data_IF_389395557243
#
_entry.id   IF_389395557243
#
_cell.length_a   1.000
_cell.length_b   1.000
_cell.length_c   1.000
_cell.angle_alpha   90.00
_cell.angle_beta   90.00
_cell.angle_gamma   90.00
#
_symmetry.space_group_name_H-M   'P 1'
#
loop_
_entity.id
_entity.type
_entity.pdbx_description
1 polymer ?
#
# COMPACT_ATOMS: atom_id res chain seq x y z
N UNK A 1 24.13 -12.16 -23.49
CA UNK A 1 23.46 -10.86 -23.21
C UNK A 1 23.83 -10.36 -21.91
N UNK A 2 24.57 -9.63 -21.73
CA UNK A 2 24.38 -9.24 -20.11
C UNK A 2 23.08 -9.13 -19.61
N UNK A 3 22.76 -9.86 -18.12
CA UNK A 3 21.39 -9.47 -17.25
C UNK A 3 21.24 -8.39 -16.78
N UNK A 4 19.94 -7.56 -15.84
CA UNK A 4 20.27 -6.05 -16.20
C UNK A 4 20.99 -5.93 -15.00
N UNK A 5 20.28 -6.97 -13.96
CA UNK A 5 21.50 -7.34 -12.53
C UNK A 5 22.72 -7.23 -13.11
N UNK A 6 23.15 -7.97 -13.87
CA UNK A 6 24.90 -7.98 -14.16
C UNK A 6 25.29 -6.56 -14.14
N UNK A 7 24.59 -5.85 -15.08
CA UNK A 7 25.06 -4.77 -15.69
C UNK A 7 25.05 -3.55 -14.00
N UNK A 8 23.83 -3.64 -13.71
CA UNK A 8 23.85 -2.95 -12.42
C UNK A 8 25.03 -3.41 -11.48
N UNK A 9 25.13 -4.21 -10.89
CA UNK A 9 26.21 -4.62 -10.34
C UNK A 9 27.75 -4.14 -10.65
N UNK A 10 27.86 -4.22 -12.03
CA UNK A 10 29.23 -3.79 -13.12
C UNK A 10 29.35 -2.06 -12.56
N UNK A 11 27.98 -1.52 -12.53
CA UNK A 11 28.40 0.25 -12.59
C UNK A 11 28.28 0.39 -11.10
N UNK A 12 27.84 -0.88 -10.19
CA UNK A 12 28.20 -0.24 -8.39
C UNK A 12 29.82 -0.49 -8.44
N UNK A 13 30.32 -1.44 -8.38
CA UNK A 13 31.80 -1.51 -8.65
C UNK A 13 32.44 -0.39 -8.56
N UNK A 14 31.91 0.38 -9.86
CA UNK A 14 32.83 1.42 -10.56
C UNK A 14 32.13 2.63 -9.37
N UNK A 15 31.01 2.71 -9.07
CA UNK A 15 30.77 3.25 -8.29
C UNK A 15 31.18 3.50 -6.32
N UNK A 16 31.27 2.38 -6.15
CA UNK A 16 32.17 2.06 -4.84
C UNK A 16 33.57 2.28 -5.10
N UNK A 17 34.19 2.37 -5.93
CA UNK A 17 36.00 2.20 -6.42
C UNK A 17 35.85 4.17 -6.37
N UNK A 18 34.83 4.71 -7.03
CA UNK A 18 35.16 6.25 -6.67
C UNK A 18 34.58 6.61 -6.10
N UNK A 19 33.69 5.91 -4.88
CA UNK A 19 33.35 6.97 -4.22
C UNK A 19 34.25 6.35 -2.66
N UNK A 20 34.80 5.25 -2.66
CA UNK A 20 36.14 5.28 -1.98
C UNK A 20 37.31 6.34 -2.12
N UNK A 21 37.49 6.87 -2.98
CA UNK A 21 38.92 7.39 -3.51
C UNK A 21 38.22 9.20 -2.47
N UNK A 22 36.69 9.52 -3.08
CA UNK A 22 36.65 10.25 -2.70
C UNK A 22 35.82 10.78 -1.02
N UNK A 23 35.78 9.79 -0.23
CA UNK A 23 35.25 9.81 1.15
C UNK A 23 36.04 7.99 1.72
N UNK A 24 37.44 8.26 1.63
CA UNK A 24 38.23 6.63 2.07
C UNK A 24 37.45 6.33 3.66
N UNK A 25 37.45 5.07 3.61
CA UNK A 25 36.64 4.11 5.06
C UNK A 25 37.71 4.82 6.13
N UNK A 26 38.97 4.97 6.48
CA UNK A 26 39.61 5.40 7.14
C UNK A 26 39.42 6.73 7.63
N UNK A 27 39.04 7.90 7.00
CA UNK A 27 38.41 9.06 7.37
C UNK A 27 37.16 9.01 8.29
N UNK A 28 36.76 8.38 8.18
CA UNK A 28 35.08 8.01 8.80
C UNK A 28 35.04 6.68 10.01
N UNK A 29 35.87 5.62 9.75
CA UNK A 29 35.63 4.64 10.33
C UNK A 29 35.35 4.56 11.73
N UNK A 30 36.36 5.21 12.80
CA UNK A 30 36.45 5.28 14.08
C UNK A 30 35.48 5.98 14.78
N UNK A 31 34.47 6.98 13.86
CA UNK A 31 33.11 7.74 13.95
C UNK A 31 31.98 6.63 14.17
N UNK A 32 32.12 6.10 13.41
CA UNK A 32 30.70 5.42 13.43
C UNK A 32 30.39 4.08 14.67
N UNK A 33 29.38 5.02 14.96
CA UNK A 33 28.73 4.08 16.39
C UNK A 33 27.79 3.02 15.52
N UNK A 34 27.14 1.82 16.80
CA UNK A 34 26.63 0.81 16.19
C UNK A 34 25.23 1.31 16.16
N UNK A 35 24.35 0.84 15.87
CA UNK A 35 22.98 1.54 15.25
C UNK A 35 22.39 0.93 16.91
N UNK A 36 21.42 1.87 17.03
CA UNK A 36 20.63 1.93 18.25
C UNK A 36 18.84 1.68 17.92
N UNK A 37 18.83 1.33 16.79
CA UNK A 37 17.41 0.47 16.31
C UNK A 37 17.60 -0.74 15.90
N UNK A 38 16.30 -1.38 16.17
CA UNK A 38 16.51 -2.80 15.96
C UNK A 38 14.86 -3.45 15.63
N UNK A 39 15.76 -3.90 13.99
CA UNK A 39 15.40 -3.85 12.55
C UNK A 39 14.71 -5.50 13.00
N UNK A 40 15.52 -6.07 13.09
CA UNK A 40 14.92 -7.73 13.55
C UNK A 40 13.64 -7.40 14.10
N UNK A 41 13.77 -6.56 15.59
CA UNK A 41 12.46 -6.93 15.99
C UNK A 41 11.18 -6.03 15.37
N UNK A 42 11.31 -5.15 15.38
CA UNK A 42 10.49 -4.53 14.74
C UNK A 42 9.40 -5.62 13.54
N UNK A 43 10.36 -6.10 13.22
CA UNK A 43 9.82 -7.54 12.35
C UNK A 43 9.18 -8.41 12.68
N UNK A 44 9.33 -8.71 14.00
CA UNK A 44 8.81 -10.03 14.50
C UNK A 44 7.20 -9.18 15.64
N UNK A 45 6.44 -10.37 15.53
CA UNK A 45 4.85 -9.85 16.60
C UNK A 45 4.31 -10.82 15.71
N UNK A 46 3.02 -10.99 16.15
CA UNK A 46 1.69 -10.84 15.55
C UNK A 46 1.06 -10.19 14.54
N UNK A 47 1.34 -9.24 13.85
CA UNK A 47 0.77 -8.53 13.01
C UNK A 47 1.57 -8.71 11.71
N UNK A 48 0.96 -8.82 10.50
CA UNK A 48 1.32 -8.68 9.15
C UNK A 48 2.72 -7.57 9.29
N UNK A 49 4.29 -7.63 9.00
CA UNK A 49 4.64 -6.32 9.36
C UNK A 49 4.90 -5.15 7.60
N UNK A 50 5.06 -4.42 7.38
CA UNK A 50 5.49 -3.24 6.24
C UNK A 50 6.41 -3.12 6.53
N UNK A 51 7.71 -3.04 5.45
CA UNK A 51 8.57 -2.07 4.94
C UNK A 51 8.18 -1.28 4.21
N UNK A 52 7.91 0.32 4.19
CA UNK A 52 7.44 1.30 3.30
C UNK A 52 8.80 1.16 2.64
N UNK A 53 8.97 2.00 0.81
CA UNK A 53 10.14 1.68 0.76
C UNK A 53 9.89 3.48 -0.22
N UNK A 54 11.12 4.09 -0.03
CA UNK A 54 11.49 5.88 -0.23
C UNK A 54 12.03 5.24 -1.44
N UNK A 55 11.16 5.42 -2.64
CA UNK A 55 11.88 5.10 -3.79
C UNK A 55 11.48 6.30 -5.08
N UNK A 56 12.53 6.96 -5.65
CA UNK A 56 12.45 8.15 -6.94
C UNK A 56 11.95 7.22 -8.13
N UNK A 57 12.82 5.98 -8.47
CA UNK A 57 12.86 5.71 -9.92
C UNK A 57 13.29 4.41 -10.01
N UNK A 58 13.05 3.23 -10.86
CA UNK A 58 13.09 2.02 -11.37
C UNK A 58 14.19 1.99 -12.55
N UNK A 59 14.94 0.43 -12.53
CA UNK A 59 15.28 0.25 -14.23
C UNK A 59 13.95 -0.27 -15.07
N UNK A 60 12.85 -0.89 -14.14
CA UNK A 60 11.60 -1.00 -14.92
C UNK A 60 10.88 -0.01 -15.52
N UNK A 61 10.81 0.98 -14.91
CA UNK A 61 9.90 2.19 -14.48
C UNK A 61 10.00 3.57 -15.01
N UNK A 62 11.66 3.65 -15.11
CA UNK A 62 11.81 5.25 -15.06
C UNK A 62 11.85 5.76 -13.52
N UNK A 63 11.22 7.25 -13.81
CA UNK A 63 11.28 7.74 -12.99
C UNK A 63 9.63 7.72 -12.23
N UNK A 64 9.27 7.28 -11.31
CA UNK A 64 8.39 7.34 -10.62
C UNK A 64 7.58 8.27 -10.15
N UNK A 65 8.37 9.01 -9.39
CA UNK A 65 7.98 9.90 -8.38
C UNK A 65 8.64 11.65 -8.85
N UNK A 66 8.16 12.47 -9.37
CA UNK A 66 8.96 13.31 -9.77
C UNK A 66 9.12 14.29 -8.68
N UNK A 67 7.87 14.82 -8.01
CA UNK A 67 8.24 15.46 -6.75
C UNK A 67 8.43 14.15 -5.12
N UNK A 68 10.03 14.22 -5.39
CA UNK A 68 10.41 13.26 -4.77
C UNK A 68 11.22 13.46 -3.00
N UNK A 69 10.38 13.91 -2.10
CA UNK A 69 10.73 14.93 -1.12
C UNK A 69 10.91 13.18 0.37
N UNK A 70 12.16 13.02 0.74
CA UNK A 70 12.14 12.30 1.66
C UNK A 70 12.03 12.15 3.27
N UNK A 71 11.95 13.76 3.50
CA UNK A 71 11.27 14.16 4.93
C UNK A 71 9.47 13.91 5.07
N UNK A 72 9.23 14.18 3.58
CA UNK A 72 7.54 14.27 3.76
C UNK A 72 7.04 13.08 3.40
N UNK A 73 7.61 11.67 2.49
CA UNK A 73 7.69 10.60 2.71
C UNK A 73 7.28 9.76 3.84
N UNK A 74 8.87 10.16 4.86
CA UNK A 74 9.07 9.71 5.73
C UNK A 74 8.15 9.97 6.82
N UNK A 75 7.55 11.30 6.74
CA UNK A 75 6.73 11.73 8.19
C UNK A 75 5.07 11.16 7.88
N UNK A 76 5.06 10.41 6.49
CA UNK A 76 3.45 9.72 6.62
C UNK A 76 3.71 8.32 6.68
N UNK A 77 4.69 7.35 5.90
CA UNK A 77 5.26 6.36 6.40
C UNK A 77 5.77 5.62 7.98
N UNK A 78 6.04 6.88 8.89
CA UNK A 78 6.11 6.66 10.07
C UNK A 78 4.70 6.51 10.95
N UNK A 79 3.88 6.70 10.35
CA UNK A 79 2.51 6.30 11.05
C UNK A 79 1.74 4.80 10.77
N UNK A 80 2.61 3.97 9.86
CA UNK A 80 1.97 2.76 9.08
C UNK A 80 2.95 1.88 9.08
N UNK A 81 4.84 1.78 9.12
CA UNK A 81 5.46 1.41 8.50
C UNK A 81 6.13 0.36 9.68
N UNK A 82 6.90 -0.92 9.62
CA UNK A 82 7.21 -1.46 11.08
C UNK A 82 8.92 -0.79 10.36
N UNK A 83 9.10 -0.79 9.22
CA UNK A 83 10.78 -0.44 9.03
C UNK A 83 10.57 0.65 7.75
N UNK A 84 11.60 1.93 7.36
CA UNK A 84 11.57 2.30 6.57
C UNK A 84 12.55 2.06 5.39
N UNK A 85 12.47 1.41 4.40
CA UNK A 85 13.53 1.06 2.94
C UNK A 85 13.45 2.29 2.75
N UNK A 86 14.90 2.61 2.42
CA UNK A 86 15.68 3.80 1.25
C UNK A 86 16.33 3.65 0.37
N UNK A 87 16.24 4.00 -0.64
CA UNK A 87 17.11 3.77 -2.17
C UNK A 87 18.48 4.57 -1.87
N UNK A 88 19.34 4.11 -2.09
CA UNK A 88 21.33 4.68 -2.17
C UNK A 88 21.77 4.94 -3.28
N UNK A 89 21.29 3.76 -4.37
CA UNK A 89 21.53 3.85 -5.79
C UNK A 89 21.30 4.70 -6.54
N UNK A 90 22.14 5.50 -7.06
CA UNK A 90 21.63 7.01 -7.48
C UNK A 90 21.46 6.97 -9.36
N UNK A 91 22.64 5.52 -9.70
CA UNK A 91 21.76 5.35 -11.17
C UNK A 91 20.98 5.12 -11.57
N UNK A 92 20.01 3.91 -10.75
CA UNK A 92 19.38 3.37 -11.37
C UNK A 92 17.60 3.54 -10.52
N UNK A 93 18.04 3.79 -9.78
CA UNK A 93 16.73 4.27 -8.61
C UNK A 93 16.57 5.73 -8.22
N UNK A 94 18.04 6.61 -8.42
CA UNK A 94 17.92 7.71 -8.06
C UNK A 94 17.84 7.95 -6.52
N UNK A 95 18.20 7.51 -5.95
CA UNK A 95 18.63 7.20 -4.78
C UNK A 95 19.48 8.25 -4.04
N UNK A 96 19.77 7.67 -3.14
CA UNK A 96 21.30 8.63 -2.16
C UNK A 96 21.19 8.35 -1.20
N UNK A 97 22.56 8.11 -0.29
CA UNK A 97 22.91 8.17 0.95
C UNK A 97 22.42 9.05 2.31
N UNK A 98 22.37 10.01 1.57
CA UNK A 98 21.86 11.63 2.00
C UNK A 98 20.43 11.83 2.40
N UNK A 99 19.92 10.36 1.87
CA UNK A 99 18.50 10.53 2.27
C UNK A 99 17.89 9.57 3.20
N UNK A 100 18.68 9.02 3.53
CA UNK A 100 18.90 7.82 5.39
C UNK A 100 18.99 8.67 6.76
N UNK A 101 19.62 9.63 6.49
CA UNK A 101 19.50 10.66 7.90
C UNK A 101 17.86 11.43 7.83
N UNK A 102 17.84 12.23 6.59
CA UNK A 102 16.43 12.96 6.47
C UNK A 102 15.41 12.09 6.91
N UNK A 103 16.01 10.90 6.50
CA UNK A 103 14.25 9.68 6.36
C UNK A 103 14.60 9.12 8.33
N UNK A 104 15.76 9.15 8.61
CA UNK A 104 15.92 8.32 10.04
C UNK A 104 15.64 9.62 11.52
N UNK A 105 15.78 10.90 10.81
CA UNK A 105 15.27 11.99 11.80
C UNK A 105 13.70 12.29 11.60
N UNK A 106 13.29 11.73 10.68
CA UNK A 106 11.64 12.40 10.34
C UNK A 106 10.91 11.06 10.80
N UNK A 107 11.64 9.85 10.95
CA UNK A 107 10.82 8.69 11.44
C UNK A 107 11.35 7.63 12.29
N UNK A 108 11.33 7.10 13.51
CA UNK A 108 11.96 6.66 14.45
C UNK A 108 12.27 4.85 14.02
N UNK A 109 11.14 4.58 13.20
CA UNK A 109 11.87 3.30 13.09
C UNK A 109 12.57 2.68 12.29
N UNK A 110 12.95 1.60 12.59
CA UNK A 110 14.61 1.35 11.85
C UNK A 110 15.06 1.36 10.20
N UNK A 111 16.11 2.36 9.67
CA UNK A 111 15.91 2.56 8.58
C UNK A 111 16.78 1.42 7.93
N UNK A 112 16.44 0.79 6.56
CA UNK A 112 16.90 0.04 5.88
C UNK A 112 17.76 0.33 4.59
N UNK A 113 18.60 0.88 4.75
CA UNK A 113 19.92 0.60 3.49
C UNK A 113 19.41 -0.34 2.41
N UNK A 114 18.55 0.47 1.19
CA UNK A 114 18.14 -0.80 0.09
C UNK A 114 19.53 -0.18 -0.76
N UNK A 115 20.47 -1.17 -1.55
CA UNK A 115 21.62 -1.30 -2.37
C UNK A 115 21.86 -2.23 -2.90
N UNK A 116 22.66 -2.50 -3.80
CA UNK A 116 23.22 -3.42 -4.09
C UNK A 116 24.95 -3.49 -3.70
N UNK A 117 24.68 -4.04 -2.30
CA UNK A 117 26.17 -4.18 -1.24
C UNK A 117 26.79 -5.25 -1.86
N UNK A 118 28.03 -4.76 -1.97
CA UNK A 118 29.14 -5.96 -2.77
C UNK A 118 30.34 -5.78 -1.95
N UNK A 119 30.70 -4.57 -1.27
CA UNK A 119 32.07 -4.29 -0.48
C UNK A 119 31.86 -3.97 0.90
N UNK A 120 32.50 -4.46 1.81
CA UNK A 120 32.43 -3.97 3.13
C UNK A 120 31.89 -2.59 3.53
N UNK A 121 32.69 -1.51 2.85
CA UNK A 121 32.75 -0.15 2.26
C UNK A 121 31.21 0.26 2.36
N UNK A 122 30.72 -0.43 1.99
CA UNK A 122 29.07 0.34 1.69
C UNK A 122 28.14 0.13 3.00
N UNK A 123 28.50 -0.72 3.75
CA UNK A 123 28.02 -1.40 5.04
C UNK A 123 28.37 -0.13 6.15
N UNK A 124 29.69 0.12 6.31
CA UNK A 124 30.04 1.51 7.24
C UNK A 124 29.70 2.72 6.53
N UNK A 125 30.13 2.72 5.07
CA UNK A 125 29.20 4.17 4.85
C UNK A 125 27.46 4.54 4.93
N UNK A 126 26.63 3.43 4.75
CA UNK A 126 25.48 3.07 5.18
C UNK A 126 25.02 3.57 7.08
N UNK A 127 25.60 3.08 7.31
CA UNK A 127 25.88 3.12 8.99
C UNK A 127 26.25 4.56 9.31
N UNK A 128 27.53 4.85 8.93
CA UNK A 128 27.56 6.64 8.96
C UNK A 128 26.64 6.90 8.47
N UNK A 129 26.13 6.86 7.87
CA UNK A 129 24.53 7.86 7.14
C UNK A 129 23.52 7.25 8.37
N UNK A 130 23.58 6.65 9.15
CA UNK A 130 22.29 6.20 9.95
C UNK A 130 21.50 4.76 9.76
N UNK A 131 21.61 4.38 8.88
CA UNK A 131 21.10 3.19 8.33
C UNK A 131 21.22 1.78 9.59
N UNK A 132 19.89 1.47 10.02
CA UNK A 132 19.75 0.63 10.79
C UNK A 132 19.66 -0.79 10.53
N UNK A 133 19.80 -1.30 9.13
CA UNK A 133 20.10 -2.37 8.31
C UNK A 133 20.19 -2.65 7.05
N UNK A 134 20.77 -3.11 6.24
CA UNK A 134 20.62 -3.50 4.83
C UNK A 134 20.51 -4.59 4.26
N UNK A 135 20.51 -4.44 2.98
CA UNK A 135 20.38 -5.28 1.89
C UNK A 135 21.52 -6.07 1.85
N UNK A 136 21.42 -7.85 1.45
CA UNK A 136 22.61 -8.19 1.33
C UNK A 136 21.60 -9.28 0.06
N UNK A 137 21.96 -9.77 -0.92
CA UNK A 137 21.40 -10.52 -2.06
C UNK A 137 22.25 -11.67 -2.44
N UNK A 138 21.91 -12.15 -2.51
CA UNK A 138 21.88 -14.08 -3.25
C UNK A 138 22.35 -14.65 -4.36
N UNK A 139 21.73 -13.55 -5.39
CA UNK A 139 21.45 -13.06 -6.34
C UNK A 139 23.17 -12.98 -6.94
N UNK A 140 23.74 -11.89 -5.81
CA UNK A 140 24.55 -11.34 -5.97
C UNK A 140 26.05 -11.47 -5.57
N UNK A 141 26.23 -12.06 -4.29
CA UNK A 141 27.23 -12.58 -3.13
C UNK A 141 27.18 -14.03 -3.27
N UNK A 142 28.32 -14.79 -3.30
CA UNK A 142 28.65 -16.02 -3.21
C UNK A 142 28.24 -16.27 -1.82
N UNK A 143 28.27 -17.62 -0.64
CA UNK A 143 28.43 -17.43 0.64
C UNK A 143 29.42 -17.25 1.55
N UNK A 144 30.51 -16.83 0.86
CA UNK A 144 31.92 -16.06 1.86
C UNK A 144 32.01 -14.81 1.77
N UNK A 145 31.18 -13.92 0.84
CA UNK A 145 31.00 -12.92 0.72
C UNK A 145 29.68 -12.49 1.78
N UNK A 146 29.27 -13.19 1.29
CA UNK A 146 27.59 -13.11 2.40
C UNK A 146 27.68 -13.17 3.89
N UNK A 147 28.93 -14.23 3.93
CA UNK A 147 28.95 -14.37 5.90
C UNK A 147 30.20 -12.84 6.37
N UNK A 148 30.87 -12.69 5.05
CA UNK A 148 31.86 -11.18 5.79
C UNK A 148 30.82 -10.25 5.75
N UNK A 149 29.93 -9.90 4.87
CA UNK A 149 29.23 -9.10 5.10
C UNK A 149 27.92 -8.70 6.00
N UNK A 150 27.85 -10.09 6.55
CA UNK A 150 26.81 -9.93 7.39
C UNK A 150 27.27 -10.38 8.60
N UNK A 151 28.60 -10.23 8.91
CA UNK A 151 29.15 -10.38 10.14
C UNK A 151 29.49 -8.76 10.37
N UNK A 152 29.76 -8.27 9.53
CA UNK A 152 30.22 -6.33 10.02
C UNK A 152 28.63 -5.33 10.22
N UNK A 153 27.74 -6.41 9.21
CA UNK A 153 26.24 -5.60 9.73
C UNK A 153 26.34 -5.42 11.11
N UNK A 154 26.55 -6.54 11.66
CA UNK A 154 25.86 -7.53 13.07
C UNK A 154 27.01 -6.71 14.23
N UNK A 155 28.41 -6.48 13.46
CA UNK A 155 29.34 -6.16 14.36
C UNK A 155 28.78 -4.57 14.73
N UNK A 156 28.07 -3.82 13.74
CA UNK A 156 27.30 -2.82 14.10
C UNK A 156 25.78 -2.55 14.45
N UNK A 157 25.37 -3.13 15.14
CA UNK A 157 24.31 -4.18 15.31
C UNK A 157 23.42 -3.75 14.15
N UNK A 158 23.55 -3.49 13.01
CA UNK A 158 22.71 -3.68 12.13
C UNK A 158 21.75 -4.54 11.61
N UNK A 159 20.64 -4.67 11.03
CA UNK A 159 19.74 -5.82 10.76
C UNK A 159 20.27 -6.03 9.29
N UNK A 160 20.16 -7.13 8.52
CA UNK A 160 20.40 -7.68 7.38
C UNK A 160 18.57 -8.28 6.75
N UNK A 161 18.18 -7.78 5.49
CA UNK A 161 17.65 -8.37 5.22
C UNK A 161 18.19 -9.13 3.81
N UNK A 162 18.27 -10.86 4.04
CA UNK A 162 18.60 -11.38 2.65
C UNK A 162 17.59 -12.04 1.86
N UNK A 163 18.09 -10.76 0.34
CA UNK A 163 17.31 -10.74 -0.55
C UNK A 163 17.21 -12.43 -2.04
N UNK A 164 16.40 -13.36 -1.48
CA UNK A 164 16.25 -14.32 -2.54
C UNK A 164 15.59 -14.21 -3.36
N UNK A 165 15.83 -14.68 -4.70
CA UNK A 165 14.66 -14.77 -6.01
C UNK A 165 14.46 -16.32 -6.54
N UNK A 166 15.17 -17.57 -5.98
CA UNK A 166 14.86 -18.71 -6.24
C UNK A 166 15.14 -19.87 -5.86
N UNK A 167 14.84 -20.71 -5.71
CA UNK A 167 14.91 -22.12 -4.84
C UNK A 167 16.43 -22.29 -4.55
N UNK A 168 17.03 -22.02 -5.35
CA UNK A 168 18.71 -22.42 -5.04
C UNK A 168 18.96 -21.43 -3.44
N UNK A 169 18.83 -20.14 -3.90
CA UNK A 169 19.31 -19.02 -3.49
C UNK A 169 18.23 -19.15 -1.33
N UNK A 170 17.06 -19.49 -1.82
CA UNK A 170 16.59 -19.83 -0.40
C UNK A 170 16.82 -21.29 0.24
N UNK A 171 17.73 -22.16 -0.30
CA UNK A 171 18.54 -22.94 0.59
C UNK A 171 19.91 -23.16 0.84
N UNK A 172 20.40 -22.04 0.55
CA UNK A 172 21.48 -21.20 0.73
C UNK A 172 21.26 -20.35 1.90
N UNK A 173 20.05 -19.19 1.94
CA UNK A 173 19.97 -18.76 3.45
C UNK A 173 19.20 -19.22 4.19
N UNK A 174 18.37 -20.73 4.25
CA UNK A 174 18.78 -21.79 5.18
C UNK A 174 19.75 -22.29 6.14
N UNK A 175 21.12 -22.62 5.03
CA UNK A 175 21.90 -23.27 5.33
C UNK A 175 23.09 -22.01 5.63
N UNK A 176 22.78 -20.69 5.41
CA UNK A 176 23.57 -19.47 6.07
C UNK A 176 22.93 -18.90 7.30
N UNK A 177 22.11 -19.08 7.53
CA UNK A 177 21.51 -18.57 9.31
C UNK A 177 20.40 -17.26 8.83
N UNK A 178 20.07 -17.33 7.95
CA UNK A 178 19.61 -16.00 7.82
C UNK A 178 17.79 -15.71 8.56
N UNK A 179 18.16 -14.34 9.71
CA UNK A 179 17.04 -14.17 10.26
C UNK A 179 16.06 -13.62 9.87
N UNK A 180 16.03 -13.19 8.77
CA UNK A 180 15.03 -12.29 7.45
C UNK A 180 15.36 -12.33 6.28
N UNK A 181 14.17 -13.14 5.60
CA UNK A 181 14.48 -13.41 4.10
C UNK A 181 13.47 -12.60 3.56
N UNK A 182 14.18 -11.81 2.35
CA UNK A 182 13.33 -11.10 1.61
C UNK A 182 13.12 -11.99 0.20
N UNK A 183 12.14 -12.55 0.27
CA UNK A 183 11.57 -13.14 -1.61
C UNK A 183 11.00 -12.21 -2.08
N UNK A 184 11.93 -11.72 -3.53
CA UNK A 184 11.78 -10.58 -4.28
C UNK A 184 10.71 -11.30 -5.61
N UNK A 185 9.53 -11.16 -5.57
CA UNK A 185 8.44 -11.29 -6.62
C UNK A 185 9.02 -11.06 -7.82
N UNK A 186 10.30 -9.83 -8.47
CA UNK A 186 11.08 -8.96 -9.37
C UNK A 186 11.49 -9.99 -9.66
N UNK A 187 12.20 -10.83 -10.69
CA UNK A 187 13.67 -10.94 -11.22
C UNK A 187 14.36 -9.99 -11.69
N UNK A 188 15.64 -9.47 -10.95
CA UNK A 188 16.29 -8.53 -11.89
C UNK A 188 16.84 -9.00 -12.74
N UNK A 189 17.29 -10.13 -12.86
CA UNK A 189 17.78 -10.59 -14.23
C UNK A 189 16.93 -9.79 -15.52
N UNK A 190 15.77 -10.22 -15.68
CA UNK A 190 15.01 -10.06 -17.08
C UNK A 190 13.85 -9.24 -16.82
N UNK A 191 13.54 -8.26 -15.27
CA UNK A 191 12.47 -7.70 -14.62
C UNK A 191 11.20 -8.26 -14.85
N UNK A 192 10.76 -9.95 -14.97
CA UNK A 192 9.26 -10.73 -15.27
C UNK A 192 9.29 -10.25 -13.37
N UNK A 193 7.81 -10.19 -13.17
CA UNK A 193 6.95 -10.32 -11.79
C UNK A 193 6.12 -11.27 -11.83
N UNK A 194 6.74 -12.17 -10.78
CA UNK A 194 5.49 -13.59 -10.08
C UNK A 194 5.41 -13.63 -8.96
N UNK A 195 4.24 -13.23 -8.47
CA UNK A 195 3.89 -13.89 -7.35
C UNK A 195 3.82 -15.15 -6.71
N UNK A 196 3.96 -15.97 -7.43
CA UNK A 196 4.21 -17.25 -6.69
C UNK A 196 5.80 -17.87 -6.84
N UNK A 197 6.49 -16.99 -6.58
CA UNK A 197 7.86 -16.96 -5.80
C UNK A 197 7.27 -17.21 -4.60
N UNK A 198 6.67 -16.03 -3.74
CA UNK A 198 6.34 -16.02 -2.29
C UNK A 198 5.58 -17.33 -1.56
N UNK A 199 4.63 -17.56 -3.15
CA UNK A 199 3.83 -18.64 -2.51
C UNK A 199 4.17 -20.12 -2.69
N UNK A 200 5.57 -20.17 -3.33
CA UNK A 200 6.21 -21.55 -3.12
C UNK A 200 7.56 -21.41 -2.18
N UNK A 201 8.35 -20.21 -2.57
CA UNK A 201 9.72 -20.61 -1.72
C UNK A 201 9.31 -20.19 -0.33
N UNK A 202 8.50 -19.64 0.20
CA UNK A 202 8.13 -18.84 1.83
C UNK A 202 8.20 -20.20 2.61
N UNK A 203 6.49 -20.48 2.14
CA UNK A 203 6.43 -21.99 3.27
C UNK A 203 7.60 -23.11 3.60
N UNK A 204 9.04 -22.85 2.98
CA UNK A 204 10.11 -23.66 3.12
C UNK A 204 11.16 -23.26 4.02
N UNK A 205 10.94 -21.99 4.39
CA UNK A 205 11.80 -21.07 5.06
C UNK A 205 11.97 -21.91 6.42
N UNK A 206 10.46 -22.32 6.99
CA UNK A 206 10.46 -22.49 8.14
C UNK A 206 9.87 -21.39 9.36
N UNK A 207 9.39 -21.76 10.44
CA UNK A 207 8.39 -20.95 10.85
C UNK A 207 9.69 -20.04 11.79
N UNK A 208 11.32 -20.38 12.40
CA UNK A 208 12.28 -19.24 12.76
C UNK A 208 12.52 -18.11 11.94
N UNK A 209 12.12 -18.30 10.81
CA UNK A 209 13.29 -17.12 9.61
C UNK A 209 11.54 -16.04 9.29
N UNK A 210 11.67 -14.74 9.62
CA UNK A 210 10.87 -13.72 9.18
C UNK A 210 10.92 -13.80 7.49
N UNK A 211 9.80 -14.08 7.01
CA UNK A 211 9.65 -13.93 5.50
C UNK A 211 9.06 -12.41 5.48
N UNK A 212 9.20 -11.71 4.09
CA UNK A 212 9.56 -10.50 3.79
C UNK A 212 8.85 -10.97 1.95
N UNK A 213 7.54 -10.50 1.52
CA UNK A 213 7.21 -10.65 0.13
C UNK A 213 7.34 -9.12 -0.35
N UNK A 214 8.77 -8.97 -1.16
CA UNK A 214 8.82 -7.82 -2.09
C UNK A 214 8.05 -7.88 -3.09
N UNK A 215 7.95 -6.77 -4.24
CA UNK A 215 7.62 -6.02 -5.37
C UNK A 215 6.49 -6.69 -6.16
N UNK A 216 5.69 -6.09 -6.50
CA UNK A 216 4.53 -6.71 -7.43
C UNK A 216 2.94 -6.71 -6.28
N UNK A 217 3.29 -6.38 -4.94
CA UNK A 217 1.98 -5.94 -4.40
C UNK A 217 1.55 -4.75 -4.49
N UNK A 218 0.66 -4.82 -5.45
CA UNK A 218 -0.17 -3.11 -4.99
C UNK A 218 -1.73 -3.20 -4.54
N UNK A 219 -2.38 -4.39 -4.17
CA UNK A 219 -3.88 -4.24 -3.32
C UNK A 219 -3.75 -5.01 -2.29
N UNK A 220 -4.69 -4.46 -1.55
CA UNK A 220 -5.27 -5.33 -0.22
C UNK A 220 -5.45 -6.84 -0.12
N UNK A 221 -5.76 -6.94 -1.36
CA UNK A 221 -6.72 -8.58 -1.45
C UNK A 221 -5.40 -9.42 -1.86
N UNK A 222 -4.32 -8.67 -2.46
CA UNK A 222 -2.78 -9.35 -2.30
C UNK A 222 -2.08 -9.41 -0.79
N UNK A 223 -2.42 -8.32 -0.17
CA UNK A 223 -1.78 -8.57 1.06
C UNK A 223 -2.60 -9.49 1.65
N UNK A 224 -3.38 -9.82 1.90
CA UNK A 224 -4.10 -10.73 3.01
C UNK A 224 -4.39 -12.05 2.03
N UNK A 225 -4.05 -11.97 0.99
CA UNK A 225 -3.51 -13.24 0.74
C UNK A 225 -1.92 -13.93 1.10
N UNK A 226 -1.38 -13.08 0.74
CA UNK A 226 0.02 -13.19 0.54
C UNK A 226 0.81 -13.43 2.08
N UNK A 227 0.15 -12.53 3.18
CA UNK A 227 0.28 -12.76 4.89
C UNK A 227 -0.20 -14.39 5.57
N UNK A 228 -0.90 -15.02 4.63
CA UNK A 228 -0.67 -16.45 4.97
C UNK A 228 0.87 -17.34 4.60
N UNK A 229 1.28 -16.44 3.68
CA UNK A 229 2.93 -17.41 3.28
C UNK A 229 4.14 -16.26 3.87
N UNK A 230 3.78 -15.20 4.14
CA UNK A 230 4.87 -14.42 4.54
C UNK A 230 4.47 -13.36 5.62
N UNK A 231 5.59 -13.03 6.48
CA UNK A 231 5.30 -12.26 7.83
C UNK A 231 5.25 -10.76 7.95
N UNK A 232 5.33 -10.37 6.05
CA UNK A 232 5.47 -9.17 6.37
C UNK A 232 5.82 -8.83 4.57
N UNK A 233 5.52 -7.34 4.07
CA UNK A 233 5.46 -7.38 2.74
C UNK A 233 7.25 -5.85 2.69
N UNK A 234 7.71 -5.62 1.44
CA UNK A 234 8.85 -4.44 1.04
C UNK A 234 7.26 -4.09 0.03
N UNK A 235 7.02 -2.29 0.27
CA UNK A 235 6.42 -1.98 -0.62
C UNK A 235 6.38 -0.63 -1.48
N UNK A 236 7.14 -0.41 -2.25
CA UNK A 236 7.57 1.19 -2.95
C UNK A 236 6.39 1.56 -4.23
N UNK A 237 6.87 1.14 -4.81
CA UNK A 237 6.31 1.54 -6.27
C UNK A 237 4.71 1.62 -6.25
N UNK A 238 3.79 0.93 -5.88
CA UNK A 238 2.35 0.81 -5.45
C UNK A 238 2.01 2.47 -4.79
N UNK A 239 3.03 2.78 -4.17
CA UNK A 239 2.61 3.71 -2.72
C UNK A 239 3.10 5.41 -3.67
N UNK A 240 4.60 4.53 -4.26
CA UNK A 240 4.89 6.42 -4.77
C UNK A 240 5.01 7.00 -6.19
N UNK A 241 3.79 6.20 -6.73
CA UNK A 241 3.30 6.62 -8.14
C UNK A 241 2.44 7.50 -7.90
N UNK A 242 1.40 7.98 -6.62
CA UNK A 242 0.55 8.32 -6.18
C UNK A 242 0.68 9.86 -5.72
N UNK A 243 0.24 11.04 -5.84
CA UNK A 243 0.86 12.40 -5.50
C UNK A 243 0.36 11.87 -3.79
N UNK A 244 -0.84 11.56 -3.51
CA UNK A 244 -1.40 11.44 -2.20
C UNK A 244 -1.14 10.05 -1.79
N UNK A 245 0.34 10.21 -0.55
CA UNK A 245 0.46 8.97 -0.38
C UNK A 245 0.06 8.35 0.55
N UNK A 246 -0.68 9.20 1.72
CA UNK A 246 -1.63 8.85 2.31
C UNK A 246 -2.67 8.13 1.84
N UNK A 247 -3.58 8.34 1.54
CA UNK A 247 -4.41 7.12 -0.04
C UNK A 247 -3.58 6.26 -0.30
N UNK A 248 -2.27 5.96 -0.97
CA UNK A 248 -1.88 5.16 -1.52
C UNK A 248 -1.25 4.39 -0.36
N UNK A 249 -1.00 4.65 0.99
CA UNK A 249 -1.09 3.57 1.85
C UNK A 249 -2.40 2.54 2.34
N UNK A 250 -2.67 3.43 2.80
CA UNK A 250 -4.26 3.11 3.19
C UNK A 250 -4.62 2.28 2.21
N UNK A 251 -4.93 2.15 1.11
CA UNK A 251 -5.39 1.58 -0.24
C UNK A 251 -4.81 -0.07 -0.05
N UNK A 252 -3.53 -0.18 0.23
CA UNK A 252 -3.01 -1.65 0.32
C UNK A 252 -2.91 -2.03 1.44
N UNK A 253 -3.11 -1.17 2.42
CA UNK A 253 -3.14 -1.88 3.82
C UNK A 253 -4.50 -2.17 4.38
N UNK A 254 -5.32 -1.61 3.91
CA UNK A 254 -6.49 -1.78 4.76
C UNK A 254 -7.92 -1.83 3.52
N UNK A 255 -7.38 -1.58 2.05
CA UNK A 255 -8.13 -1.86 1.17
C UNK A 255 -9.03 0.02 0.38
N UNK A 256 -9.69 -0.31 -0.37
CA UNK A 256 -10.20 1.19 -0.82
C UNK A 256 -11.65 1.17 -0.16
N UNK A 257 -11.82 1.16 0.99
CA UNK A 257 -12.72 1.24 2.07
C UNK A 257 -13.29 2.66 1.88
N UNK A 258 -15.13 2.81 1.52
CA UNK A 258 -15.55 3.63 1.77
C UNK A 258 -16.45 4.34 3.03
N UNK A 259 -17.07 5.20 3.46
CA UNK A 259 -17.50 5.41 4.49
C UNK A 259 -18.69 6.84 3.51
N UNK A 260 -20.09 5.99 4.04
CA UNK A 260 -20.89 6.35 3.29
C UNK A 260 -21.79 6.90 4.29
N UNK A 261 -22.56 7.97 3.05
CA UNK A 261 -23.28 8.90 3.79
C UNK A 261 -22.99 9.85 5.08
N UNK A 262 -21.78 10.50 4.74
CA UNK A 262 -21.41 11.60 5.68
C UNK A 262 -21.85 12.74 5.45
N UNK A 263 -22.78 13.47 6.59
CA UNK A 263 -23.63 14.43 6.50
C UNK A 263 -22.96 15.82 7.66
N UNK A 264 -21.78 15.58 8.71
CA UNK A 264 -21.09 16.28 9.44
C UNK A 264 -19.79 16.40 8.74
N UNK A 265 -18.99 17.17 9.51
CA UNK A 265 -17.41 17.75 9.19
C UNK A 265 -16.76 16.83 10.49
N UNK A 266 -17.42 16.39 11.40
CA UNK A 266 -16.13 15.87 12.55
C UNK A 266 -16.74 13.88 12.33
N UNK A 267 -17.47 13.74 11.25
CA UNK A 267 -17.76 11.99 11.05
C UNK A 267 -17.14 12.03 9.58
N UNK A 268 -16.48 12.88 8.72
CA UNK A 268 -15.61 12.74 7.87
C UNK A 268 -14.16 12.65 8.36
N UNK A 269 -13.98 13.64 9.27
CA UNK A 269 -12.66 13.50 10.42
C UNK A 269 -12.45 12.45 11.03
N UNK A 270 -13.70 11.63 11.47
CA UNK A 270 -13.20 10.31 11.83
C UNK A 270 -13.17 9.55 11.28
N UNK A 271 -13.60 9.80 10.09
CA UNK A 271 -13.50 8.46 9.06
C UNK A 271 -12.26 8.79 8.58
N UNK A 272 -11.64 9.72 8.08
CA UNK A 272 -10.18 9.62 7.83
C UNK A 272 -9.28 9.21 8.35
N UNK A 273 -9.38 9.95 9.84
CA UNK A 273 -8.02 9.14 10.98
C UNK A 273 -8.80 7.68 11.31
N UNK A 274 -9.62 7.64 11.02
CA UNK A 274 -9.73 6.01 11.07
C UNK A 274 -8.88 4.97 9.91
N UNK A 275 -8.70 5.48 8.80
CA UNK A 275 -8.11 5.02 7.55
C UNK A 275 -8.73 5.03 6.24
N UNK A 276 -9.94 5.41 6.33
CA UNK A 276 -11.05 5.44 5.07
C UNK A 276 -10.44 6.44 4.08
N UNK A 277 -10.38 5.69 2.96
CA UNK A 277 -10.17 7.00 1.77
C UNK A 277 -10.98 7.54 0.86
N UNK A 278 -12.49 6.38 1.12
CA UNK A 278 -13.58 7.08 0.42
C UNK A 278 -14.45 8.24 1.86
N UNK A 279 -15.08 9.10 0.89
CA UNK A 279 -16.22 9.71 1.61
C UNK A 279 -17.95 9.79 1.19
N UNK A 280 -18.75 9.23 1.29
CA UNK A 280 -19.67 9.11 0.65
C UNK A 280 -20.36 10.32 1.13
N UNK A 281 -21.15 11.34 0.04
CA UNK A 281 -22.17 12.22 0.36
C UNK A 281 -23.83 11.71 -0.38
N UNK A 282 -24.41 11.51 0.43
CA UNK A 282 -25.79 11.41 -0.31
C UNK A 282 -26.27 12.64 -1.38
N UNK A 283 -26.71 12.48 -2.17
CA UNK A 283 -27.57 13.92 -3.06
C UNK A 283 -28.97 13.08 -3.36
N UNK A 284 -29.33 11.60 -3.07
CA UNK A 284 -30.83 11.12 -3.53
C UNK A 284 -31.66 11.56 -2.07
N UNK A 285 -32.84 12.32 -2.80
CA UNK A 285 -33.99 13.01 -2.13
C UNK A 285 -34.68 12.26 -1.04
N UNK A 286 -34.76 11.04 -1.34
CA UNK A 286 -35.06 10.12 -0.21
C UNK A 286 -34.31 9.64 0.88
N UNK A 287 -33.32 10.06 0.71
CA UNK A 287 -32.43 9.65 1.89
C UNK A 287 -32.53 10.44 3.32
N UNK A 288 -32.50 9.65 4.39
CA UNK A 288 -32.43 10.32 5.59
C UNK A 288 -31.25 10.66 6.02
N UNK A 289 -30.17 10.65 5.05
CA UNK A 289 -28.58 11.05 5.03
C UNK A 289 -28.60 11.93 3.83
N UNK A 290 -29.41 12.76 3.06
CA UNK A 290 -29.61 13.65 2.19
C UNK A 290 -28.48 14.68 2.56
N UNK A 291 -27.79 15.83 1.99
CA UNK A 291 -26.69 16.61 1.72
C UNK A 291 -27.20 17.85 0.79
N UNK A 292 -27.10 18.78 1.06
CA UNK A 292 -27.50 19.78 0.13
C UNK A 292 -25.44 20.54 0.15
N UNK A 293 -25.57 21.13 -1.21
CA UNK A 293 -24.13 21.43 -1.32
C UNK A 293 -22.97 22.44 -0.35
N UNK A 294 -23.68 23.42 0.57
CA UNK A 294 -22.91 24.03 1.81
C UNK A 294 -22.92 22.69 2.52
N UNK A 295 -23.70 21.80 3.15
CA UNK A 295 -23.33 21.18 4.02
C UNK A 295 -22.36 19.92 3.31
N UNK A 296 -22.61 19.43 2.29
CA UNK A 296 -21.12 19.02 1.41
C UNK A 296 -20.12 19.69 1.56
N UNK A 297 -19.70 20.58 1.22
CA UNK A 297 -18.56 21.99 1.63
C UNK A 297 -17.64 21.72 2.91
N UNK A 298 -19.08 21.83 3.71
CA UNK A 298 -18.53 21.43 5.22
C UNK A 298 -17.66 20.42 5.55
N UNK A 299 -18.43 19.53 4.90
CA UNK A 299 -18.12 18.05 5.54
C UNK A 299 -16.88 17.72 4.52
N UNK A 300 -16.47 18.45 3.33
CA UNK A 300 -15.42 18.00 2.28
C UNK A 300 -14.26 18.84 3.06
N UNK A 301 -14.40 19.95 3.41
CA UNK A 301 -13.20 21.00 4.27
C UNK A 301 -12.81 19.92 5.49
N UNK A 302 -13.01 19.40 5.83
CA UNK A 302 -12.77 18.83 7.17
C UNK A 302 -11.99 17.74 7.05
N UNK A 303 -11.69 17.03 5.70
CA UNK A 303 -10.76 15.76 5.82
C UNK A 303 -10.39 15.75 4.38
N UNK A 304 -9.13 15.52 3.97
CA UNK A 304 -8.73 15.23 2.56
C UNK A 304 -9.19 13.99 2.31
N UNK A 305 -10.57 13.13 1.97
CA UNK A 305 -11.13 11.98 1.53
C UNK A 305 -11.23 12.13 0.37
N UNK A 306 -11.17 11.06 -0.46
CA UNK A 306 -11.81 11.33 -1.95
C UNK A 306 -13.88 11.24 -1.47
N UNK A 307 -13.81 12.18 -2.17
CA UNK A 307 -15.42 12.26 -1.90
C UNK A 307 -16.22 12.14 -3.25
N UNK A 308 -17.14 10.82 -2.84
CA UNK A 308 -17.73 10.13 -4.08
C UNK A 308 -19.37 10.76 -3.49
N UNK A 309 -19.88 11.25 -4.59
CA UNK A 309 -21.41 11.99 -4.65
C UNK A 309 -22.51 10.85 -4.75
N UNK A 310 -23.27 10.39 -4.21
CA UNK A 310 -24.21 9.21 -4.57
C UNK A 310 -25.62 9.81 -5.06
N UNK A 311 -25.84 9.49 -5.95
CA UNK A 311 -27.19 10.08 -6.82
C UNK A 311 -28.28 8.84 -7.64
N UNK A 312 -29.37 9.26 -7.43
CA UNK A 312 -30.03 8.03 -8.01
C UNK A 312 -31.04 9.20 -8.88
N UNK A 313 -31.01 8.31 -10.04
CA UNK A 313 -32.10 8.73 -11.17
C UNK A 313 -31.98 10.28 -11.47
N UNK A 314 -30.87 10.79 -10.86
CA UNK A 314 -30.50 12.48 -10.78
C UNK A 314 -30.65 13.03 -12.18
N UNK A 315 -31.12 14.07 -12.97
CA UNK A 315 -30.35 14.72 -14.00
C UNK A 315 -29.02 15.18 -14.36
N UNK A 316 -28.29 14.93 -15.24
CA UNK A 316 -26.93 14.49 -15.60
C UNK A 316 -26.42 16.28 -15.30
N UNK A 317 -27.27 17.09 -15.75
CA UNK A 317 -26.28 18.75 -15.40
C UNK A 317 -26.44 19.02 -14.27
N UNK A 318 -27.34 18.37 -13.48
CA UNK A 318 -26.95 18.45 -11.67
C UNK A 318 -25.95 17.65 -11.02
N UNK A 319 -25.82 16.08 -11.44
CA UNK A 319 -24.83 15.28 -11.29
C UNK A 319 -23.59 16.35 -11.76
N UNK A 320 -23.26 16.62 -12.85
CA UNK A 320 -22.25 16.97 -13.06
C UNK A 320 -22.03 18.58 -12.83
N UNK A 321 -22.89 19.21 -12.75
CA UNK A 321 -22.42 20.33 -11.64
C UNK A 321 -22.23 20.36 -10.18
N UNK A 322 -22.48 19.48 -8.98
CA UNK A 322 -22.53 18.87 -8.16
C UNK A 322 -21.02 18.69 -8.18
N UNK A 323 -20.70 17.70 -9.26
CA UNK A 323 -19.39 16.81 -9.12
C UNK A 323 -18.04 18.13 -9.25
N UNK A 324 -18.23 19.16 -10.72
CA UNK A 324 -17.60 20.26 -11.01
C UNK A 324 -17.54 21.12 -9.39
N UNK A 325 -18.33 21.44 -8.43
CA UNK A 325 -18.44 22.62 -7.57
C UNK A 325 -17.75 22.00 -6.15
N UNK A 326 -18.11 20.18 -5.90
CA UNK A 326 -17.65 19.62 -4.36
C UNK A 326 -15.98 19.05 -5.01
N UNK A 327 -15.87 19.42 -6.28
CA UNK A 327 -14.40 18.54 -6.57
C UNK A 327 -14.36 17.07 -6.86
N UNK A 328 -15.51 16.14 -6.66
CA UNK A 328 -16.23 14.98 -6.55
C UNK A 328 -14.69 14.19 -7.53
N UNK A 329 -14.24 12.87 -6.53
CA UNK A 329 -13.39 12.28 -6.90
C UNK A 329 -14.05 11.28 -7.98
N UNK A 330 -15.24 10.65 -7.22
CA UNK A 330 -16.27 9.80 -8.33
C UNK A 330 -17.96 10.07 -8.23
N UNK A 331 -18.51 10.11 -8.66
CA UNK A 331 -20.23 10.15 -9.08
C UNK A 331 -20.38 8.51 -8.88
N UNK A 332 -21.26 7.64 -8.63
CA UNK A 332 -21.70 6.71 -7.52
C UNK A 332 -23.58 6.64 -8.26
N UNK A 333 -23.66 5.75 -9.40
CA UNK A 333 -24.90 5.89 -9.69
C UNK A 333 -25.57 4.92 -8.91
N UNK A 334 -26.79 5.00 -8.52
CA UNK A 334 -27.72 3.86 -7.24
C UNK A 334 -28.82 3.52 -7.67
N UNK A 335 -29.59 4.78 -8.90
CA UNK A 335 -31.05 3.96 -9.52
C UNK A 335 -30.84 3.11 -10.67
N UNK A 336 -31.99 3.13 -11.40
CA UNK A 336 -31.90 2.42 -12.08
C UNK A 336 -31.13 3.01 -13.36
N UNK A 337 -29.94 3.80 -13.76
CA UNK A 337 -29.33 4.34 -14.23
C UNK A 337 -28.92 3.13 -15.73
N UNK A 338 -29.59 3.29 -17.14
CA UNK A 338 -28.67 2.62 -17.98
C UNK A 338 -27.57 2.76 -18.66
N UNK A 339 -27.41 1.91 -19.27
CA UNK A 339 -26.00 2.21 -19.95
C UNK A 339 -26.08 3.67 -21.51
N UNK A 340 -27.16 3.88 -21.79
CA UNK A 340 -27.49 4.83 -22.36
C UNK A 340 -27.23 6.62 -21.50
N UNK A 341 -27.64 6.22 -20.21
CA UNK A 341 -27.77 7.35 -19.34
C UNK A 341 -26.34 7.50 -19.18
N UNK A 342 -25.37 6.16 -18.77
CA UNK A 342 -23.96 6.42 -18.12
C UNK A 342 -22.84 6.91 -19.65
N UNK A 343 -23.42 6.66 -20.82
CA UNK A 343 -22.54 7.36 -22.06
C UNK A 343 -23.08 8.91 -22.04
N UNK A 344 -23.88 9.17 -21.50
CA UNK A 344 -24.26 10.55 -22.05
C UNK A 344 -23.31 11.05 -20.52
N UNK A 345 -23.79 10.61 -19.35
CA UNK A 345 -23.02 10.83 -17.93
C UNK A 345 -21.97 11.16 -18.58
N UNK A 346 -20.73 10.18 -19.53
CA UNK A 346 -19.21 10.14 -19.27
C UNK A 346 -18.85 11.08 -20.20
N UNK A 347 -19.73 11.32 -21.17
CA UNK A 347 -19.07 12.38 -22.14
C UNK A 347 -19.39 13.99 -21.68
N UNK A 348 -20.46 14.54 -20.70
CA UNK A 348 -20.75 15.37 -19.48
C UNK A 348 -19.84 15.36 -19.01
N UNK A 349 -19.12 14.68 -17.95
CA UNK A 349 -18.37 14.62 -17.03
C UNK A 349 -16.76 14.92 -16.85
N UNK A 350 -15.92 15.58 -16.33
CA UNK A 350 -14.94 15.70 -16.62
C UNK A 350 -14.53 14.24 -16.48
N UNK A 351 -12.60 14.05 -17.14
CA UNK A 351 -12.54 12.98 -17.22
C UNK A 351 -11.94 12.54 -16.11
N UNK A 352 -11.20 12.90 -14.94
CA UNK A 352 -10.71 12.50 -14.24
C UNK A 352 -11.41 12.31 -12.75
N UNK A 353 -12.67 12.61 -12.97
CA UNK A 353 -14.29 11.98 -12.01
C UNK A 353 -14.55 10.53 -12.26
N UNK A 354 -14.20 9.71 -11.66
CA UNK A 354 -14.58 8.48 -11.84
C UNK A 354 -16.47 7.96 -11.77
N UNK A 355 -16.73 7.35 -12.39
CA UNK A 355 -18.60 6.61 -12.81
C UNK A 355 -18.12 5.42 -12.21
N UNK A 356 -19.29 5.44 -11.17
CA UNK A 356 -19.36 3.78 -9.88
C UNK A 356 -20.67 3.50 -10.10
N UNK A 357 -21.09 2.21 -10.41
CA UNK A 357 -22.84 1.69 -10.39
C UNK A 357 -22.82 0.75 -9.40
N UNK A 358 -23.86 1.01 -8.54
CA UNK A 358 -24.09 0.43 -7.17
C UNK A 358 -25.30 -1.20 -8.14
N UNK A 359 -25.41 -1.71 -7.68
CA UNK A 359 -25.80 -3.09 -8.35
C UNK A 359 -26.23 -3.85 -6.91
N UNK A 360 -27.49 -3.87 -6.65
CA UNK A 360 -28.14 -4.96 -5.89
C UNK A 360 -27.82 -6.60 -6.19
N UNK A 361 -27.91 -7.18 -5.15
CA UNK A 361 -27.40 -8.59 -5.47
C UNK A 361 -28.36 -9.32 -4.76
N UNK A 362 -29.16 -9.72 -4.92
CA UNK A 362 -30.12 -10.80 -4.93
C UNK A 362 -30.05 -12.37 -4.88
N UNK A 363 -30.86 -13.40 -5.47
CA UNK A 363 -30.03 -14.79 -5.26
C UNK A 363 -28.79 -15.21 -6.54
N UNK A 364 -29.06 -14.01 -7.73
CA UNK A 364 -27.92 -14.65 -8.39
C UNK A 364 -27.04 -12.88 -8.51
N UNK A 365 -25.59 -12.86 -9.25
CA UNK A 365 -24.71 -11.50 -9.25
C UNK A 365 -25.52 -10.96 -10.61
N UNK A 366 -25.57 -9.68 -10.69
CA UNK A 366 -26.18 -8.93 -11.73
C UNK A 366 -24.55 -8.88 -12.73
N UNK A 367 -24.84 -8.42 -13.95
CA UNK A 367 -23.92 -8.66 -14.57
C UNK A 367 -23.21 -7.22 -14.55
N UNK A 368 -22.05 -7.40 -14.95
CA UNK A 368 -21.03 -6.09 -14.52
C UNK A 368 -20.07 -5.82 -16.26
N UNK A 369 -21.12 -5.46 -16.88
CA UNK A 369 -21.24 -5.47 -18.52
C UNK A 369 -21.03 -3.72 -19.04
N UNK A 370 -21.21 -3.14 -17.82
CA UNK A 370 -21.30 -1.40 -18.07
C UNK A 370 -19.95 -1.07 -18.84
N UNK A 371 -20.45 -0.38 -19.79
CA UNK A 371 -19.00 0.78 -20.40
C UNK A 371 -19.42 1.90 -19.54
N UNK A 372 -17.81 2.53 -19.37
CA UNK A 372 -17.65 3.52 -18.81
C UNK A 372 -17.67 3.84 -17.25
N UNK A 373 -17.78 2.83 -16.61
CA UNK A 373 -17.92 2.51 -15.42
C UNK A 373 -16.77 1.90 -14.78
N UNK A 374 -16.48 2.77 -13.62
CA UNK A 374 -14.58 2.31 -13.18
C UNK A 374 -14.73 1.35 -11.90
N UNK A 375 -15.79 1.41 -11.47
CA UNK A 375 -16.12 0.56 -9.94
C UNK A 375 -17.32 0.49 -9.44
N UNK A 376 -17.43 -1.15 -8.86
CA UNK A 376 -19.30 -1.57 -8.72
C UNK A 376 -19.47 -1.10 -7.32
N UNK A 377 -20.34 -1.05 -6.92
CA UNK A 377 -20.58 -0.98 -5.51
C UNK A 377 -22.36 -2.38 -5.48
N UNK A 378 -21.43 -3.43 -5.00
CA UNK A 378 -22.44 -4.73 -4.59
C UNK A 378 -23.45 -4.71 -3.08
N UNK A 379 -24.63 -4.09 -3.37
CA UNK A 379 -25.68 -3.98 -1.95
C UNK A 379 -26.26 -4.88 -1.78
N UNK A 380 -27.16 -4.81 -0.63
CA UNK A 380 -28.22 -5.71 -0.73
C UNK A 380 -29.94 -4.84 -0.90
N UNK A 381 -30.85 -5.19 -1.81
CA UNK A 381 -31.81 -4.42 -2.18
C UNK A 381 -31.74 -2.20 -2.27
N UNK A 382 -32.40 -1.88 -1.51
CA UNK A 382 -32.63 -0.42 -2.26
C UNK A 382 -31.51 0.32 -0.66
N UNK A 383 -30.26 0.43 -0.90
CA UNK A 383 -29.61 0.81 -0.10
C UNK A 383 -29.25 1.17 1.20
N UNK A 384 -28.79 1.22 2.47
CA UNK A 384 -29.05 1.45 4.06
C UNK A 384 -30.45 0.72 4.52
N UNK A 385 -30.62 -0.80 4.20
CA UNK A 385 -31.31 -1.85 5.20
C UNK A 385 -31.02 -2.57 5.44
N UNK A 386 -29.85 -2.04 5.69
CA UNK A 386 -28.94 -2.78 6.81
C UNK A 386 -28.78 -4.59 6.63
N UNK A 387 -29.05 -4.96 5.45
CA UNK A 387 -29.43 -6.34 4.80
C UNK A 387 -27.58 -6.82 4.42
N UNK A 388 -27.36 -8.09 4.02
CA UNK A 388 -26.30 -8.50 3.63
C UNK A 388 -26.90 -9.04 2.80
N UNK A 389 -26.28 -9.26 1.50
CA UNK A 389 -26.68 -10.73 0.65
C UNK A 389 -25.68 -11.88 1.28
N UNK A 390 -26.03 -13.06 0.31
CA UNK A 390 -24.90 -14.29 0.75
C UNK A 390 -23.69 -13.69 -0.05
N UNK A 391 -22.86 -13.67 0.23
CA UNK A 391 -21.24 -13.40 -0.36
C UNK A 391 -20.55 -14.36 -0.79
N UNK A 392 -21.02 -15.95 -0.71
CA UNK A 392 -20.50 -16.75 -1.72
C UNK A 392 -20.79 -17.43 -2.60
N UNK A 393 -21.80 -16.41 -3.51
CA UNK A 393 -22.01 -15.90 -4.99
C UNK A 393 -21.15 -15.01 -5.42
N UNK A 394 -19.91 -14.20 -4.68
CA UNK A 394 -19.11 -13.54 -5.07
C UNK A 394 -17.39 -14.81 -5.45
N UNK A 395 -17.52 -15.63 -5.06
CA UNK A 395 -16.79 -16.70 -4.80
C UNK A 395 -15.95 -16.68 -6.25
N UNK A 396 -15.08 -16.97 -6.98
CA UNK A 396 -13.80 -17.26 -8.38
C UNK A 396 -14.49 -16.24 -8.98
N UNK A 397 -15.02 -14.93 -8.46
CA UNK A 397 -15.16 -13.79 -9.64
C UNK A 397 -14.06 -12.65 -9.36
N UNK A 398 -13.88 -11.72 -10.24
CA UNK A 398 -12.81 -10.87 -10.36
C UNK A 398 -13.37 -9.54 -9.38
N UNK A 399 -12.57 -9.22 -8.67
CA UNK A 399 -13.56 -8.29 -7.38
C UNK A 399 -12.33 -7.07 -7.28
N UNK A 400 -11.67 -6.63 -7.96
CA UNK A 400 -10.42 -5.68 -7.84
C UNK A 400 -10.90 -4.44 -8.54
N UNK A 401 -12.14 -4.59 -8.59
CA UNK A 401 -13.19 -3.03 -8.82
C UNK A 401 -14.53 -3.30 -8.22
N UNK A 402 -14.82 -3.85 -7.11
CA UNK A 402 -15.67 -3.98 -6.22
C UNK A 402 -15.29 -3.50 -4.84
N UNK A 403 -16.49 -2.43 -4.69
CA UNK A 403 -16.96 -2.81 -3.03
C UNK A 403 -18.08 -3.20 -2.29
N UNK A 404 -17.62 -4.18 -1.59
CA UNK A 404 -18.78 -4.82 -0.81
C UNK A 404 -18.97 -3.52 0.06
N UNK A 405 -21.12 -3.91 0.04
CA UNK A 405 -21.63 -3.31 0.78
C UNK A 405 -22.48 -4.15 1.20
N UNK A 406 -23.79 -3.00 2.08
CA UNK A 406 -24.84 -3.98 2.66
C UNK A 406 -24.65 -4.36 4.24
N UNK A 407 -24.82 -4.34 5.23
CA UNK A 407 -25.18 -4.84 6.35
C UNK A 407 -23.65 -4.76 7.25
N UNK A 408 -22.94 -3.84 5.96
CA UNK A 408 -20.95 -4.19 6.92
C UNK A 408 -21.08 -2.85 8.34
N UNK A 409 -20.89 -4.16 9.53
CA UNK A 409 -20.24 -3.66 11.02
C UNK A 409 -19.43 -4.39 11.86
N UNK A 410 -18.96 -4.04 12.42
CA UNK A 410 -18.09 -4.42 13.53
C UNK A 410 -18.08 -5.71 13.43
N UNK A 411 -18.94 -6.29 13.68
CA UNK A 411 -19.22 -7.86 14.09
C UNK A 411 -18.92 -8.99 13.16
N UNK A 412 -18.89 -8.29 11.48
CA UNK A 412 -18.73 -8.87 10.60
C UNK A 412 -17.54 -8.63 9.40
N UNK A 413 -17.17 -7.40 9.80
CA UNK A 413 -16.50 -6.48 8.75
C UNK A 413 -15.17 -7.67 8.72
N UNK A 414 -14.59 -8.83 9.61
CA UNK A 414 -13.65 -9.59 9.77
C UNK A 414 -13.62 -10.49 8.36
N UNK A 415 -15.13 -10.80 8.28
CA UNK A 415 -15.67 -12.43 7.31
C UNK A 415 -15.40 -11.30 5.65
N UNK A 416 -16.18 -9.80 5.94
CA UNK A 416 -16.27 -8.82 4.71
C UNK A 416 -14.72 -8.97 3.84
N UNK A 417 -13.85 -8.59 4.97
CA UNK A 417 -12.67 -8.17 4.45
C UNK A 417 -12.03 -9.74 3.43
N UNK A 418 -12.20 -10.40 3.94
CA UNK A 418 -11.73 -12.23 3.43
C UNK A 418 -12.32 -12.26 2.19
N UNK A 419 -13.52 -11.86 2.00
CA UNK A 419 -14.04 -12.16 0.37
C UNK A 419 -13.36 -11.16 -0.66
N UNK A 420 -12.53 -10.65 -0.53
CA UNK A 420 -11.53 -10.45 -1.82
C UNK A 420 -11.53 -9.44 -2.57
N UNK A 421 -12.62 -8.78 -2.07
CA UNK A 421 -13.70 -6.87 -2.76
C UNK A 421 -12.05 -6.25 -2.59
N UNK A 422 -12.23 -4.86 -3.28
CA UNK A 422 -11.23 -3.69 -3.19
C UNK A 422 -11.38 -2.89 -2.21
N UNK A 423 -12.10 -3.05 -1.85
CA UNK A 423 -12.74 -2.62 -0.03
C UNK A 423 -14.48 -2.77 0.20
N UNK A 424 -14.26 -1.87 1.07
CA UNK A 424 -15.70 -2.01 2.07
C UNK A 424 -15.98 -0.83 2.02
N UNK A 425 -17.83 -0.73 1.88
CA UNK A 425 -18.62 0.90 1.76
C UNK A 425 -19.47 0.92 2.70
N UNK A 426 -18.98 1.14 4.18
CA UNK A 426 -19.98 0.87 5.55
C UNK A 426 -20.64 2.42 5.96
N UNK A 427 -21.90 2.37 5.85
CA UNK A 427 -22.86 3.01 6.26
C UNK A 427 -23.94 3.17 7.38
N UNK A 428 -24.93 2.44 7.43
CA UNK A 428 -25.87 2.36 8.91
C UNK A 428 -24.99 1.32 9.83
N UNK A 429 -24.54 0.53 9.73
CA UNK A 429 -23.33 -0.30 10.69
C UNK A 429 -22.41 0.29 11.67
N UNK A 430 -22.06 1.46 11.16
CA UNK A 430 -21.16 2.23 11.88
C UNK A 430 -21.77 3.84 12.29
N UNK A 431 -23.05 3.63 12.57
CA UNK A 431 -23.94 4.98 12.79
C UNK A 431 -24.45 4.66 14.00
N UNK A 432 -24.88 5.63 14.77
CA UNK A 432 -25.80 6.05 16.51
C UNK A 432 -26.79 6.86 16.04
N UNK A 433 -27.20 7.35 15.09
CA UNK A 433 -28.02 7.29 14.33
C UNK A 433 -28.14 7.75 12.30
N UNK A 434 -29.23 7.73 11.61
CA UNK A 434 -29.24 7.64 10.47
C UNK A 434 -28.33 9.24 10.48
N UNK A 435 -26.97 9.21 9.12
CA UNK A 435 -26.32 10.42 9.20
C UNK A 435 -25.41 10.60 9.93
N UNK A 436 -25.63 10.10 11.27
CA UNK A 436 -24.63 10.32 12.27
C UNK A 436 -23.46 9.29 12.64
N UNK A 437 -22.45 8.86 12.17
CA UNK A 437 -21.49 8.40 12.41
C UNK A 437 -20.79 8.37 13.70
N UNK A 438 -20.54 6.53 14.33
CA UNK A 438 -20.41 6.65 15.81
C UNK A 438 -18.50 6.43 15.35
N UNK A 439 -17.48 7.09 16.11
CA UNK A 439 -16.67 7.43 15.87
C UNK A 439 -15.79 5.92 16.62
N UNK A 440 -16.22 5.71 17.46
CA UNK A 440 -15.71 4.24 18.40
C UNK A 440 -15.99 3.10 17.42
N UNK A 441 -17.10 2.71 16.29
CA UNK A 441 -17.43 2.02 15.59
C UNK A 441 -16.34 2.22 14.37
N UNK A 442 -15.99 3.09 14.02
CA UNK A 442 -15.48 3.06 12.67
C UNK A 442 -13.95 3.09 13.22
N UNK A 443 -13.39 3.53 14.35
CA UNK A 443 -12.16 3.13 14.50
C UNK A 443 -12.40 1.69 14.80
N UNK A 444 -13.51 0.94 15.25
CA UNK A 444 -13.63 -0.37 15.44
C UNK A 444 -13.31 -1.43 14.13
N UNK A 445 -13.77 -0.74 13.00
CA UNK A 445 -13.66 -1.70 11.95
C UNK A 445 -12.43 -1.84 11.24
N UNK A 446 -11.92 0.03 11.38
CA UNK A 446 -10.80 0.22 10.51
C UNK A 446 -9.69 -0.68 11.19
N UNK A 447 -9.17 -1.02 12.77
CA UNK A 447 -8.38 -1.71 13.31
C UNK A 447 -8.86 -2.76 13.20
N UNK A 448 -10.06 -3.32 12.98
CA UNK A 448 -10.20 -4.92 12.32
C UNK A 448 -9.50 -5.30 10.90
N UNK A 449 -9.59 -4.20 10.04
CA UNK A 449 -9.12 -4.04 8.20
C UNK A 449 -7.50 -4.61 8.62
N UNK A 450 -7.23 -3.60 10.02
CA UNK A 450 -5.69 -3.94 10.07
C UNK A 450 -5.14 -5.36 10.30
N UNK A 451 -5.98 -5.95 11.26
CA UNK A 451 -5.94 -7.07 12.18
C UNK A 451 -5.57 -8.70 11.30
N UNK A 452 -4.30 -8.03 10.85
CA UNK A 452 -3.90 -9.73 9.96
C UNK A 452 -2.34 -9.88 9.90
#
# INVERSE_FOLDING_TARGET
MQTVLAKIVADKAIWVEARKQQQPLASFQNEIQPSTRHFYDALQGARTAFILECKKASPSKGVIRDDFDPARIASIYQHYASAISVLTDEKYFQGSFDFLPVVSQSAPQPILCKDFIIDPYQIYLARYYQADACLLMLSVLDDEQYRQLSAIAHSLKMGVLTEVSNDEERERAIALGAKVVGINNRDLRDLSIDLNRTRQLAPKLGHGVTVISESGINTYGQVRELSHFANGFLIGSALMAHDDLNAAVRRVLLGENKVCGLTRAQDAKAAYDAGAVYGGLIFAPASPRVVNIDQARETIAAAPLLYVGVFQNADIADVCQKAAVLSLSAVQLHGSEDQAYVNALREALPRNVQIWKALSVSDALPARDYRHVDKYIFDNGQGGSGQRFDWSLLQGQPLDNVLLAGGLAADNCVQAAQVGCAGLDFNSGVESQPGIKDARLLASVFQTLRAY
#
